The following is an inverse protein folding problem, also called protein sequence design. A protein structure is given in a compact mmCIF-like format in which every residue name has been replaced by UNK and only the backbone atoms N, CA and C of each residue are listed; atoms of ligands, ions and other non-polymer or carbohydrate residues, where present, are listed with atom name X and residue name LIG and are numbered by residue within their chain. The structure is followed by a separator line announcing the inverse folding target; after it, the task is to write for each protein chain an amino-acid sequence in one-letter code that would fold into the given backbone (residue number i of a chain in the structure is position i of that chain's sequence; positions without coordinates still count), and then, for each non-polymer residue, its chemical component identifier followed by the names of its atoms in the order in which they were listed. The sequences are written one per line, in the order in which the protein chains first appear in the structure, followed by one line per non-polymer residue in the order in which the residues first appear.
data_IF_742793884883
#
_entry.id   IF_742793884883
#
_cell.length_a   1.000
_cell.length_b   1.000
_cell.length_c   1.000
_cell.angle_alpha   90.00
_cell.angle_beta   90.00
_cell.angle_gamma   90.00
#
_symmetry.space_group_name_H-M   'P 1'
#
loop_
_entity.id
_entity.type
_entity.pdbx_description
1 polymer ?
#
# COMPACT_ATOMS: atom_id res chain seq x y z
N UNK A 1 6.96 -44.46 20.11
CA UNK A 1 6.57 -44.46 18.69
C UNK A 1 6.05 -43.09 18.75
N UNK A 2 7.25 -42.70 18.04
CA UNK A 2 7.59 -40.85 17.60
C UNK A 2 6.23 -40.73 15.97
N UNK A 3 5.41 -40.17 16.02
CA UNK A 3 5.09 -39.69 14.42
C UNK A 3 5.55 -39.04 14.12
N UNK A 4 6.30 -38.89 12.96
CA UNK A 4 6.54 -37.76 12.25
C UNK A 4 5.68 -37.58 11.44
N UNK A 5 4.96 -36.24 11.65
CA UNK A 5 4.13 -35.25 10.70
C UNK A 5 5.32 -35.30 9.35
N UNK A 6 5.13 -35.93 8.83
CA UNK A 6 5.28 -35.66 7.06
C UNK A 6 4.41 -34.53 6.72
N UNK A 7 5.35 -32.92 6.37
CA UNK A 7 4.37 -31.77 5.88
C UNK A 7 4.77 -32.24 4.26
N UNK A 8 3.58 -32.10 3.37
CA UNK A 8 3.48 -32.57 1.74
C UNK A 8 4.70 -31.13 1.68
N UNK A 9 5.35 -31.21 0.38
CA UNK A 9 6.01 -30.01 -0.06
C UNK A 9 4.51 -29.53 -0.85
N UNK A 10 4.58 -28.09 -0.60
CA UNK A 10 3.56 -27.40 -1.17
C UNK A 10 4.33 -27.28 -2.83
N UNK A 11 3.20 -27.08 -3.57
CA UNK A 11 3.76 -27.21 -5.05
C UNK A 11 3.46 -25.78 -5.10
N UNK A 12 4.80 -25.32 -6.48
CA UNK A 12 5.40 -24.26 -6.73
C UNK A 12 4.09 -23.17 -7.39
N UNK A 13 2.82 -23.63 -7.75
CA UNK A 13 2.34 -23.13 -8.44
C UNK A 13 1.30 -22.72 -7.07
N UNK A 14 0.45 -23.74 -5.99
CA UNK A 14 -0.13 -23.27 -4.61
C UNK A 14 0.71 -22.03 -3.70
N UNK A 15 2.11 -22.24 -3.83
CA UNK A 15 3.02 -21.08 -3.10
C UNK A 15 2.75 -19.57 -4.11
N UNK A 16 2.62 -19.67 -5.03
CA UNK A 16 2.37 -18.33 -6.23
C UNK A 16 0.66 -17.62 -5.79
N UNK A 17 -0.29 -19.16 -6.31
CA UNK A 17 -1.67 -18.74 -6.07
C UNK A 17 -2.03 -18.06 -4.60
N UNK A 18 -1.36 -18.51 -3.53
CA UNK A 18 -2.14 -18.78 -2.21
C UNK A 18 -1.14 -17.52 -1.29
N UNK A 19 0.15 -17.47 -1.38
CA UNK A 19 1.12 -16.70 -0.72
C UNK A 19 1.10 -15.15 -2.11
N UNK A 20 0.51 -14.92 -3.38
CA UNK A 20 0.06 -13.74 -3.63
C UNK A 20 -1.04 -13.54 -3.14
N UNK A 21 -2.09 -13.83 -3.10
CA UNK A 21 -3.35 -13.47 -2.53
C UNK A 21 -3.27 -12.86 -0.88
N UNK A 22 -2.39 -13.96 -0.14
CA UNK A 22 -2.02 -13.28 1.21
C UNK A 22 -0.66 -12.23 1.00
N UNK A 23 0.19 -12.20 -0.12
CA UNK A 23 0.86 -10.99 -0.33
C UNK A 23 0.77 -9.70 -0.78
N UNK A 24 -0.47 -9.28 -1.49
CA UNK A 24 -0.61 -8.04 -1.65
C UNK A 24 -1.57 -7.91 -0.11
N UNK A 25 -1.97 -8.69 1.05
CA UNK A 25 -2.09 -7.51 2.33
C UNK A 25 -0.58 -7.48 2.87
N UNK A 26 -0.09 -8.17 2.35
CA UNK A 26 0.98 -8.50 3.22
C UNK A 26 2.13 -8.15 2.50
N UNK A 27 2.49 -6.23 3.09
CA UNK A 27 3.80 -5.82 3.45
C UNK A 27 4.26 -6.07 4.77
N UNK A 28 4.81 -6.82 5.11
CA UNK A 28 5.36 -7.91 6.31
C UNK A 28 5.69 -6.03 7.38
N UNK A 29 6.41 -5.00 6.54
CA UNK A 29 6.24 -3.79 6.82
C UNK A 29 4.72 -3.21 7.25
N UNK A 30 3.62 -3.54 6.53
CA UNK A 30 2.18 -3.01 7.09
C UNK A 30 1.71 -3.70 8.48
N UNK A 31 2.22 -5.16 7.94
CA UNK A 31 1.43 -5.89 9.11
C UNK A 31 2.11 -5.42 11.02
N UNK A 32 3.33 -5.53 10.62
CA UNK A 32 4.21 -5.07 11.80
C UNK A 32 4.05 -3.51 12.32
N UNK A 33 3.91 -2.84 10.91
CA UNK A 33 3.74 -0.81 11.48
C UNK A 33 2.19 -0.82 12.47
N UNK A 34 1.03 -1.84 11.87
CA UNK A 34 -0.27 -1.82 11.84
C UNK A 34 0.06 -2.66 13.63
N UNK A 35 0.86 -3.14 13.96
CA UNK A 35 0.88 -4.30 15.25
C UNK A 35 1.31 -2.94 16.26
N UNK A 36 2.93 -2.32 16.19
CA UNK A 36 2.84 -1.29 17.02
C UNK A 36 1.41 -0.66 17.14
N UNK A 37 0.99 0.22 16.45
CA UNK A 37 -0.26 0.57 16.87
C UNK A 37 -0.96 0.16 17.35
N UNK A 38 -1.72 -1.11 17.71
CA UNK A 38 -2.74 -1.70 18.08
C UNK A 38 -2.13 -2.38 19.60
N UNK A 39 -0.97 -2.01 20.49
CA UNK A 39 -0.43 -2.12 21.55
C UNK A 39 -1.24 -0.67 22.58
N UNK A 40 -1.80 -1.67 24.05
CA UNK A 40 -2.00 -0.69 24.58
C UNK A 40 -3.19 -0.02 24.50
N UNK A 41 -4.74 -0.19 24.64
CA UNK A 41 -5.45 0.82 24.91
C UNK A 41 -5.11 1.59 26.25
N UNK A 42 -4.65 2.50 25.82
CA UNK A 42 -4.83 3.84 27.08
C UNK A 42 -5.76 4.42 26.74
N UNK A 43 -6.46 5.08 28.11
CA UNK A 43 -7.96 6.23 28.57
C UNK A 43 -7.98 7.33 27.74
N UNK A 44 -6.50 8.10 26.64
CA UNK A 44 -6.19 9.02 26.20
C UNK A 44 -6.09 8.39 24.97
N UNK A 45 -7.15 9.40 23.84
CA UNK A 45 -7.20 8.50 22.20
C UNK A 45 -6.04 9.28 21.69
N UNK A 46 -4.49 8.49 21.28
CA UNK A 46 -3.71 8.82 20.80
C UNK A 46 -3.83 8.32 19.50
N UNK A 47 -2.77 9.18 18.91
CA UNK A 47 -3.12 8.82 16.97
C UNK A 47 -2.26 8.12 16.82
N UNK A 48 -2.55 7.42 15.43
CA UNK A 48 -1.39 6.58 15.04
C UNK A 48 -0.41 6.89 15.09
N UNK A 49 0.47 7.45 14.95
CA UNK A 49 1.68 8.50 15.37
C UNK A 49 2.28 8.26 16.36
N UNK A 50 1.39 8.71 16.94
CA UNK A 50 2.14 8.54 18.89
C UNK A 50 1.96 6.75 19.21
N UNK A 51 0.70 6.46 19.10
CA UNK A 51 0.96 4.85 19.26
C UNK A 51 2.30 4.12 18.70
N UNK A 52 2.19 4.20 17.28
CA UNK A 52 3.66 3.92 17.10
C UNK A 52 4.77 4.03 17.47
N UNK A 53 5.39 5.42 17.88
CA UNK A 53 6.15 5.62 19.26
C UNK A 53 6.25 5.35 20.18
N UNK A 54 5.49 5.58 21.24
CA UNK A 54 5.24 4.60 21.93
C UNK A 54 5.52 3.42 22.24
N UNK A 55 5.58 2.27 21.19
CA UNK A 55 5.56 1.24 21.22
C UNK A 55 6.88 0.59 20.75
N UNK A 56 7.53 1.71 19.95
CA UNK A 56 8.78 1.66 19.41
C UNK A 56 9.84 1.95 19.91
N UNK A 57 9.26 2.96 20.41
CA UNK A 57 10.96 4.27 20.89
C UNK A 57 11.32 4.56 19.77
N UNK A 58 10.80 4.67 18.47
CA UNK A 58 10.85 5.12 17.32
C UNK A 58 10.23 6.03 16.78
N UNK A 59 10.58 7.55 16.21
CA UNK A 59 9.36 7.79 15.11
C UNK A 59 8.85 7.60 14.30
N UNK A 60 7.64 7.90 13.60
CA UNK A 60 7.15 7.03 12.45
C UNK A 60 7.53 7.33 11.41
N UNK A 61 8.44 7.85 11.07
CA UNK A 61 9.23 8.16 9.76
C UNK A 61 10.65 7.12 9.88
N UNK A 62 10.64 6.39 11.41
CA UNK A 62 12.16 6.14 11.59
C UNK A 62 11.67 4.44 11.30
N UNK A 63 10.19 4.07 11.98
CA UNK A 63 9.51 2.82 11.88
C UNK A 63 8.67 3.00 10.25
N UNK A 64 8.53 3.55 9.84
CA UNK A 64 8.25 3.37 8.06
C UNK A 64 9.13 3.50 7.59
N UNK A 65 10.66 3.90 7.71
CA UNK A 65 11.77 3.81 6.52
C UNK A 65 12.32 2.78 7.12
N UNK A 66 12.21 1.66 8.49
CA UNK A 66 12.39 0.52 8.31
C UNK A 66 11.94 -0.53 7.79
N UNK A 67 10.27 -0.47 8.30
CA UNK A 67 9.54 -1.42 7.69
C UNK A 67 9.53 -1.47 5.69
N UNK A 68 9.78 -0.53 5.33
CA UNK A 68 9.31 -0.23 4.11
C UNK A 68 10.87 -0.12 2.85
N UNK A 69 12.13 0.91 3.74
CA UNK A 69 13.03 1.25 2.85
C UNK A 69 14.17 0.50 2.86
N UNK A 70 14.40 -0.82 4.36
CA UNK A 70 15.01 -1.36 4.36
C UNK A 70 14.89 -2.65 4.48
N UNK A 71 13.38 -3.15 4.40
CA UNK A 71 12.72 -4.80 4.75
C UNK A 71 12.05 -4.87 3.33
N UNK A 72 11.11 -3.91 2.84
CA UNK A 72 10.11 -4.63 1.99
C UNK A 72 10.61 -4.10 0.68
N UNK A 73 11.06 -3.11 0.68
CA UNK A 73 11.86 -2.65 -0.94
C UNK A 73 12.58 -3.44 -1.53
N UNK A 74 13.58 -3.83 -0.30
CA UNK A 74 15.12 -4.70 -1.46
C UNK A 74 14.48 -5.94 -1.39
N UNK A 75 13.26 -6.57 -0.84
CA UNK A 75 12.37 -7.83 -1.14
C UNK A 75 11.88 -7.21 -2.71
N UNK A 76 10.90 -6.41 -2.63
CA UNK A 76 10.46 -6.57 -3.90
C UNK A 76 11.38 -6.44 -5.06
N UNK A 77 12.43 -5.46 -5.29
CA UNK A 77 13.52 -5.39 -6.11
C UNK A 77 14.12 -7.06 -6.44
N UNK A 78 14.59 -7.61 -5.46
CA UNK A 78 15.22 -8.92 -5.19
C UNK A 78 13.95 -10.24 -6.38
N UNK A 79 13.04 -9.78 -6.33
CA UNK A 79 11.80 -10.48 -6.57
C UNK A 79 12.07 -9.90 -7.80
N UNK A 80 12.18 -9.09 -8.19
CA UNK A 80 11.53 -8.03 -9.63
C UNK A 80 12.99 -8.14 -10.57
N UNK A 81 14.05 -8.45 -10.27
CA UNK A 81 15.19 -9.36 -10.85
C UNK A 81 15.04 -10.34 -11.33
N UNK A 82 14.61 -10.98 -10.18
CA UNK A 82 14.65 -12.91 -10.84
C UNK A 82 13.64 -12.86 -11.63
N UNK A 83 12.43 -12.40 -11.74
CA UNK A 83 11.16 -13.03 -12.57
C UNK A 83 11.09 -11.68 -13.77
N UNK A 84 12.12 -11.08 -13.93
CA UNK A 84 11.52 -9.66 -14.93
C UNK A 84 11.00 -8.54 -14.63
N UNK A 85 12.04 -7.23 -14.83
CA UNK A 85 10.84 -6.37 -14.24
C UNK A 85 9.50 -5.95 -14.92
N UNK A 86 9.31 -5.90 -15.96
CA UNK A 86 8.28 -5.71 -16.73
C UNK A 86 7.38 -6.61 -16.72
N UNK A 87 7.43 -8.07 -16.15
CA UNK A 87 6.84 -9.04 -15.91
C UNK A 87 6.53 -8.67 -14.44
N UNK A 88 7.05 -8.59 -13.69
CA UNK A 88 6.97 -8.10 -12.31
C UNK A 88 5.92 -6.93 -12.23
N UNK A 89 6.12 -5.48 -12.78
CA UNK A 89 4.85 -4.75 -12.75
C UNK A 89 3.53 -5.50 -13.83
N UNK A 90 3.63 -5.45 -14.20
CA UNK A 90 2.47 -6.27 -15.34
C UNK A 90 1.74 -7.25 -14.31
N UNK A 91 2.27 -8.01 -13.45
CA UNK A 91 1.67 -9.42 -12.28
C UNK A 91 1.03 -7.84 -11.14
N UNK A 92 2.04 -7.37 -10.80
CA UNK A 92 0.84 -6.55 -10.11
C UNK A 92 -0.22 -5.55 -10.38
N UNK A 93 -0.04 -5.11 -11.28
CA UNK A 93 -0.98 -4.18 -11.87
C UNK A 93 -2.42 -5.16 -12.36
N UNK A 94 -2.04 -6.52 -12.72
CA UNK A 94 -2.96 -7.66 -12.83
C UNK A 94 -3.67 -8.23 -11.62
N UNK A 95 -2.79 -8.24 -10.28
CA UNK A 95 -3.03 -8.42 -9.32
C UNK A 95 -4.30 -7.04 -8.38
N UNK A 96 -4.41 -6.25 -8.78
CA UNK A 96 -4.74 -4.90 -8.16
C UNK A 96 -6.04 -4.69 -9.00
N UNK A 97 -6.01 -5.12 -10.64
CA UNK A 97 -7.52 -5.01 -11.34
C UNK A 97 -8.65 -6.14 -10.81
N UNK A 98 -7.70 -7.13 -10.04
CA UNK A 98 -8.69 -8.33 -9.50
C UNK A 98 -8.55 -8.75 -8.22
N UNK A 99 -8.15 -7.84 -7.73
CA UNK A 99 -8.53 -7.56 -6.14
C UNK A 99 -8.65 -5.86 -5.52
N UNK A 100 -8.67 -5.55 -6.15
CA UNK A 100 -9.27 -3.93 -5.67
C UNK A 100 -10.29 -3.07 -6.11
N UNK A 101 -10.90 -4.64 -7.44
CA UNK A 101 -12.56 -4.00 -8.24
C UNK A 101 -13.21 -4.57 -6.64
N UNK A 102 -12.73 -5.22 -5.61
CA UNK A 102 -13.86 -6.38 -5.34
C UNK A 102 -14.17 -5.29 -3.60
N UNK A 103 -15.38 -4.96 -3.74
CA UNK A 103 -15.71 -3.77 -2.58
C UNK A 103 -15.14 -4.27 -0.93
N UNK A 104 -15.47 -5.45 -0.75
CA UNK A 104 -15.10 -6.67 0.44
C UNK A 104 -13.25 -6.41 0.58
N UNK A 105 -12.56 -6.37 -0.20
CA UNK A 105 -11.14 -6.03 0.29
C UNK A 105 -11.31 -4.86 0.65
N UNK A 106 -11.52 -3.46 -0.54
CA UNK A 106 -11.21 -2.23 -0.14
C UNK A 106 -12.04 -2.22 1.78
N UNK A 107 -13.21 -2.52 2.21
CA UNK A 107 -13.77 -2.59 3.26
C UNK A 107 -12.87 -3.25 4.02
N UNK A 108 -12.49 -4.35 4.02
CA UNK A 108 -11.15 -4.63 4.97
C UNK A 108 -9.97 -4.21 4.66
N UNK A 109 -9.66 -3.46 4.38
CA UNK A 109 -8.17 -2.21 3.83
C UNK A 109 -8.81 -0.83 4.91
N UNK A 110 -9.79 -0.18 4.64
CA UNK A 110 -10.34 0.87 5.14
C UNK A 110 -10.73 0.23 6.80
N UNK A 111 -11.41 -0.92 7.12
CA UNK A 111 -11.77 -1.27 8.53
C UNK A 111 -10.02 -1.19 9.33
N UNK A 112 -9.33 -1.37 8.76
CA UNK A 112 -7.66 -1.50 9.48
C UNK A 112 -6.67 -0.36 9.43
N UNK A 113 -7.36 0.33 8.46
CA UNK A 113 -6.68 1.40 8.53
C UNK A 113 -7.12 2.59 8.40
N UNK A 114 -7.18 3.41 9.98
CA UNK A 114 -7.42 4.64 10.33
C UNK A 114 -6.79 5.99 9.25
N UNK A 115 -8.47 7.05 9.15
CA UNK A 115 -7.51 8.21 8.65
C UNK A 115 -6.88 8.74 9.21
N UNK A 116 -6.21 9.03 10.56
CA UNK A 116 -4.76 9.40 10.89
C UNK A 116 -3.30 8.53 10.27
N UNK A 117 -4.13 7.36 9.75
CA UNK A 117 -2.60 6.94 8.94
C UNK A 117 -2.55 7.86 8.06
N UNK A 118 -3.00 7.90 6.92
CA UNK A 118 -3.10 8.76 5.68
C UNK A 118 -2.45 10.09 5.78
N UNK A 119 -3.25 10.67 7.04
CA UNK A 119 -2.54 12.32 7.23
C UNK A 119 -1.31 12.29 7.83
N UNK A 120 -0.26 11.40 8.26
CA UNK A 120 0.76 11.10 8.39
C UNK A 120 1.61 10.37 7.29
N UNK A 121 1.01 10.28 6.32
CA UNK A 121 1.62 9.72 4.99
C UNK A 121 1.72 10.37 3.74
N UNK A 122 0.18 11.24 3.67
CA UNK A 122 -0.02 12.15 2.42
C UNK A 122 -0.69 13.49 3.13
N UNK A 123 -0.08 14.72 2.19
CA UNK A 123 -0.26 15.80 2.26
C UNK A 123 -1.34 16.15 1.23
N UNK A 124 -3.03 16.38 1.95
CA UNK A 124 -3.98 16.06 0.39
C UNK A 124 -4.62 17.76 0.78
N UNK A 125 -4.62 17.88 -0.35
CA UNK A 125 -5.54 18.92 -0.65
C UNK A 125 -6.55 18.77 -1.93
N UNK A 126 -7.57 19.25 -0.96
CA UNK A 126 -9.13 19.35 -1.52
C UNK A 126 -9.14 20.15 -2.46
N UNK A 127 -9.12 19.74 -3.98
CA UNK A 127 -9.35 21.70 -5.03
C UNK A 127 -10.98 21.55 -5.46
N UNK A 128 -11.80 20.63 -5.50
CA UNK A 128 -13.05 20.25 -5.99
C UNK A 128 -13.85 19.30 -5.63
N UNK A 129 -14.97 19.13 -4.80
CA UNK A 129 -15.72 18.57 -4.15
C UNK A 129 -17.41 18.40 -4.53
N UNK A 130 -17.39 18.10 -5.78
CA UNK A 130 -19.24 18.39 -6.00
C UNK A 130 -19.75 16.78 -5.68
N UNK A 131 -20.87 16.37 -6.56
CA UNK A 131 -21.66 14.85 -6.54
C UNK A 131 -21.28 14.04 -7.78
N UNK A 132 -20.54 14.78 -8.69
CA UNK A 132 -19.93 14.27 -9.35
C UNK A 132 -18.49 13.92 -9.82
N UNK A 133 -17.85 14.91 -9.42
CA UNK A 133 -16.13 15.37 -9.00
C UNK A 133 -15.63 15.36 -8.66
N UNK A 134 -14.38 14.91 -7.86
CA UNK A 134 -13.56 15.04 -6.82
C UNK A 134 -11.92 15.41 -7.70
N UNK A 135 -11.76 16.45 -6.94
CA UNK A 135 -10.17 16.90 -7.37
C UNK A 135 -9.42 16.63 -6.48
N UNK A 136 -8.35 16.16 -6.27
CA UNK A 136 -7.39 16.20 -5.59
C UNK A 136 -5.84 16.05 -5.46
N UNK A 137 -5.38 17.47 -4.84
CA UNK A 137 -3.82 17.77 -4.95
C UNK A 137 -2.55 17.14 -4.16
N UNK A 138 -1.66 16.21 -4.15
CA UNK A 138 -0.82 15.52 -3.28
C UNK A 138 0.06 16.49 -3.28
N UNK A 139 0.89 16.72 -2.13
CA UNK A 139 2.21 17.49 -2.47
C UNK A 139 3.35 16.88 -1.65
N UNK A 140 3.18 16.01 -0.88
CA UNK A 140 3.56 14.99 0.34
C UNK A 140 3.48 13.19 0.19
N UNK A 141 3.88 13.02 -0.59
CA UNK A 141 4.06 11.39 -0.06
C UNK A 141 5.16 10.56 0.01
N UNK A 142 5.24 9.98 1.40
CA UNK A 142 5.86 9.42 2.39
C UNK A 142 6.24 8.14 1.24
N UNK A 143 5.49 7.29 1.28
CA UNK A 143 5.63 6.47 -0.15
C UNK A 143 6.61 6.69 -1.28
N UNK A 144 5.77 7.75 -2.26
CA UNK A 144 6.99 8.34 -2.53
C UNK A 144 8.02 8.61 -2.82
N UNK A 145 8.77 9.45 -1.39
CA UNK A 145 9.73 9.41 -1.17
C UNK A 145 10.47 8.00 -0.96
N UNK A 146 10.10 7.55 -0.23
CA UNK A 146 10.80 6.01 -0.16
C UNK A 146 11.45 5.78 -1.06
N UNK A 147 10.09 4.84 -1.99
CA UNK A 147 10.25 3.87 -3.21
C UNK A 147 11.19 4.86 -4.03
N UNK A 148 11.31 5.99 -4.22
CA UNK A 148 11.99 6.61 -5.02
C UNK A 148 13.45 7.14 -4.79
N UNK A 149 14.04 6.95 -3.21
CA UNK A 149 15.55 7.11 -2.61
C UNK A 149 15.88 5.90 -2.60
N UNK A 150 15.29 4.84 -2.65
CA UNK A 150 15.21 3.35 -2.79
C UNK A 150 15.49 3.14 -4.73
N UNK A 151 15.58 3.87 -5.31
CA UNK A 151 15.54 3.51 -6.90
C UNK A 151 14.64 2.38 -7.33
N UNK A 152 12.89 2.45 -6.85
CA UNK A 152 12.24 1.65 -6.82
C UNK A 152 10.84 2.00 -7.43
N UNK A 153 11.50 3.33 -8.24
CA UNK A 153 9.59 4.49 -7.98
C UNK A 153 9.04 3.46 -9.13
N UNK A 154 9.37 2.78 -10.23
CA UNK A 154 8.16 1.81 -11.25
C UNK A 154 7.73 0.94 -10.38
N UNK A 155 7.84 -0.13 -9.13
CA UNK A 155 7.88 -0.79 -8.35
C UNK A 155 6.72 0.09 -7.35
N UNK A 156 7.42 1.14 -6.89
CA UNK A 156 6.29 1.65 -5.85
C UNK A 156 5.05 1.99 -6.54
N UNK A 157 4.79 2.19 -8.06
CA UNK A 157 3.47 3.19 -8.59
C UNK A 157 2.95 1.65 -8.87
N UNK A 158 3.33 0.36 -9.08
CA UNK A 158 2.25 -0.41 -9.53
C UNK A 158 1.72 -1.05 -8.43
N UNK A 159 2.36 -0.84 -7.32
CA UNK A 159 1.61 -1.56 -5.76
C UNK A 159 1.01 -0.49 -5.08
N UNK A 160 1.32 0.85 -5.22
CA UNK A 160 0.71 1.73 -4.01
C UNK A 160 -0.14 3.16 -4.87
N UNK A 161 0.24 3.22 -6.42
CA UNK A 161 -0.47 4.32 -7.10
C UNK A 161 -1.58 3.58 -7.65
N UNK A 162 -0.92 2.42 -8.50
CA UNK A 162 -1.80 2.24 -9.79
C UNK A 162 -3.21 1.38 -9.21
N UNK A 163 -3.17 0.72 -7.84
CA UNK A 163 -4.35 0.27 -7.30
C UNK A 163 -5.76 1.29 -7.35
N UNK A 164 -5.08 2.70 -7.00
CA UNK A 164 -6.21 3.93 -7.13
C UNK A 164 -7.11 3.83 -8.51
N UNK A 165 -6.91 3.25 -9.62
CA UNK A 165 -7.75 3.31 -10.69
C UNK A 165 -8.70 2.14 -10.07
N UNK A 166 -8.32 0.91 -10.11
CA UNK A 166 -8.95 -0.20 -10.08
C UNK A 166 -10.08 0.23 -8.59
N UNK A 167 -10.06 0.71 -7.88
CA UNK A 167 -10.58 1.30 -6.57
C UNK A 167 -12.14 2.47 -7.08
N UNK A 168 -10.96 3.33 -8.13
CA UNK A 168 -11.96 4.37 -8.43
C UNK A 168 -12.99 3.40 -9.49
N UNK A 169 -12.66 2.77 -9.93
CA UNK A 169 -13.61 2.02 -11.27
C UNK A 169 -14.59 1.29 -10.49
N UNK A 170 -14.47 0.42 -8.88
CA UNK A 170 -15.34 -0.48 -8.05
C UNK A 170 -16.04 0.94 -7.44
N UNK A 171 -16.05 1.73 -7.62
CA UNK A 171 -16.96 2.99 -6.86
C UNK A 171 -17.63 3.36 -8.07
N UNK A 172 -17.31 3.45 -9.32
CA UNK A 172 -18.27 3.51 -10.43
C UNK A 172 -17.94 5.12 -10.48
N UNK A 173 -16.37 5.12 -10.36
CA UNK A 173 -15.37 6.45 -10.58
C UNK A 173 -14.59 6.36 -11.78
N UNK A 174 -14.37 7.50 -12.65
CA UNK A 174 -13.28 7.37 -12.98
C UNK A 174 -11.68 8.42 -12.64
N UNK A 175 -10.74 7.58 -12.37
CA UNK A 175 -9.59 8.41 -12.31
C UNK A 175 -8.86 8.75 -13.34
N UNK A 176 -7.99 10.06 -13.63
CA UNK A 176 -7.39 10.72 -14.45
C UNK A 176 -7.01 11.06 -13.66
N UNK A 177 -5.26 10.89 -13.39
CA UNK A 177 -4.21 11.15 -12.99
C UNK A 177 -2.98 11.63 -14.31
N UNK A 178 -3.13 12.97 -13.85
CA UNK A 178 -2.06 13.32 -15.34
C UNK A 178 -0.45 13.49 -14.40
N UNK A 179 -0.24 13.67 -13.30
CA UNK A 179 0.77 13.65 -12.19
C UNK A 179 0.98 12.96 -11.17
N UNK A 180 2.11 12.09 -10.88
CA UNK A 180 2.22 11.61 -9.48
C UNK A 180 4.00 11.59 -9.41
N UNK A 181 3.74 12.33 -7.81
CA UNK A 181 5.78 12.16 -6.84
C UNK A 181 6.17 11.06 -7.35
N UNK A 182 5.39 9.36 -7.70
CA UNK A 182 6.34 8.67 -7.39
C UNK A 182 6.98 8.33 -8.46
N UNK A 183 6.81 8.71 -9.68
CA UNK A 183 7.63 8.94 -10.68
C UNK A 183 8.55 9.98 -11.19
N UNK A 184 8.50 11.25 -10.24
CA UNK A 184 9.13 12.59 -10.20
C UNK A 184 8.73 13.43 -10.39
N UNK A 185 6.66 13.78 -10.58
CA UNK A 185 6.51 14.90 -10.33
C UNK A 185 6.45 15.80 -9.13
N UNK A 186 5.81 17.29 -9.08
CA UNK A 186 6.07 17.94 -8.27
C UNK A 186 4.80 17.57 -7.43
N UNK A 187 4.11 16.84 -7.78
CA UNK A 187 2.64 16.64 -6.92
C UNK A 187 2.14 15.18 -7.71
N UNK A 188 0.92 15.01 -7.01
CA UNK A 188 0.11 14.05 -7.72
C UNK A 188 -1.25 14.96 -7.67
N UNK A 189 -1.86 14.53 -9.19
CA UNK A 189 -3.23 15.25 -9.45
C UNK A 189 -4.01 14.17 -9.88
N UNK A 190 -4.58 14.30 -8.79
CA UNK A 190 -6.32 13.61 -9.10
C UNK A 190 -7.75 14.12 -9.53
N UNK A 191 -8.04 13.22 -10.43
CA UNK A 191 -9.76 14.03 -10.65
C UNK A 191 -10.30 12.74 -10.97
N UNK A 192 -11.17 12.23 -10.54
CA UNK A 192 -12.36 11.31 -10.19
C UNK A 192 -13.64 11.90 -10.71
N UNK A 193 -14.33 11.05 -11.76
CA UNK A 193 -15.53 11.52 -12.15
C UNK A 193 -16.39 10.20 -12.10
N UNK A 194 -17.93 10.64 -11.61
CA UNK A 194 -18.16 9.24 -11.75
C UNK A 194 -18.57 9.25 -12.64
N UNK A 195 -18.77 7.79 -13.15
CA UNK A 195 -19.26 7.24 -14.60
C UNK A 195 -20.78 7.12 -14.17
N UNK A 196 -21.56 7.65 -15.27
CA UNK A 196 -22.93 7.55 -15.59
C UNK A 196 -23.40 6.23 -16.00
#
# INVERSE_FOLDING_TARGET
MNKQSSSKPIKRRQFLTKGIVAGSTICFGCSYFLSLAKGQETRVKKTFKERVALNSGMSYEQVFNFAFRDVVIPALIGVSENIGHDKFIEMFKNVADKIWIKKEAQKQFEDNITQDFWENVLDIEVLENTENTRIQKITNCLWAKTFREAGAAEIGYAIWCYPDYAMAKSNNMKLERTKTLMLGDDHCYFKYTKEI
#
